data_IF_556096910689
#
_entry.id   IF_556096910689
#
_cell.length_a   1.000
_cell.length_b   1.000
_cell.length_c   1.000
_cell.angle_alpha   90.00
_cell.angle_beta   90.00
_cell.angle_gamma   90.00
#
_symmetry.space_group_name_H-M   'P 1'
#
loop_
_entity.id
_entity.type
_entity.pdbx_description
1 polymer ?
#
# COMPACT_ATOMS: atom_id res chain seq x y z
N UNK A 1 -0.89 -37.22 -4.54
CA UNK A 1 -0.13 -36.21 -5.72
C UNK A 1 0.03 -35.13 -4.66
N UNK A 2 1.27 -34.72 -5.06
CA UNK A 2 1.38 -33.34 -3.92
C UNK A 2 1.27 -32.19 -3.90
N UNK A 3 0.12 -31.71 -2.34
CA UNK A 3 0.27 -30.34 -2.64
C UNK A 3 1.48 -29.51 -2.63
N UNK A 4 1.73 -28.84 -3.36
CA UNK A 4 2.61 -27.65 -3.34
C UNK A 4 2.78 -27.07 -2.12
N UNK A 5 3.28 -27.51 -0.90
CA UNK A 5 3.42 -26.05 0.13
C UNK A 5 4.35 -25.19 -0.22
N UNK A 6 3.75 -24.03 -0.68
CA UNK A 6 4.60 -22.74 -0.33
C UNK A 6 5.53 -23.00 0.44
N UNK A 7 6.71 -22.87 0.96
CA UNK A 7 7.14 -22.39 2.23
C UNK A 7 6.68 -21.22 3.01
N UNK A 8 5.91 -21.30 3.60
CA UNK A 8 4.87 -20.26 4.60
C UNK A 8 6.55 -20.07 5.75
N UNK A 9 7.63 -19.40 4.71
CA UNK A 9 8.28 -18.40 5.82
C UNK A 9 6.66 -17.63 6.68
N UNK A 10 7.08 -17.66 8.00
CA UNK A 10 6.11 -17.00 8.81
C UNK A 10 6.60 -15.42 8.76
N UNK A 11 5.95 -15.02 7.93
CA UNK A 11 6.18 -13.17 7.53
C UNK A 11 6.30 -12.34 8.86
N UNK A 12 7.04 -12.03 9.46
CA UNK A 12 7.41 -11.27 10.52
C UNK A 12 6.79 -9.85 10.74
N UNK A 13 5.36 -9.38 10.77
CA UNK A 13 4.87 -8.25 10.60
C UNK A 13 5.66 -7.54 11.81
N UNK A 14 5.99 -5.90 11.23
CA UNK A 14 6.42 -5.26 12.29
C UNK A 14 6.07 -4.04 12.48
N UNK A 15 4.84 -3.81 12.01
CA UNK A 15 3.91 -2.66 12.24
C UNK A 15 2.43 -2.81 11.19
N UNK A 16 1.58 -2.05 11.02
CA UNK A 16 0.81 -1.51 10.48
C UNK A 16 -0.10 -0.37 10.29
N UNK A 17 -0.22 -0.14 9.24
CA UNK A 17 -0.93 1.00 8.47
C UNK A 17 -2.53 0.91 8.34
N UNK A 18 -3.43 1.77 8.96
CA UNK A 18 -5.00 1.93 8.54
C UNK A 18 -5.29 2.71 7.33
N UNK A 19 -6.12 1.79 6.60
CA UNK A 19 -6.66 2.07 5.21
C UNK A 19 -8.55 2.52 5.83
N UNK A 20 -8.99 3.18 4.99
CA UNK A 20 -10.49 2.88 5.06
C UNK A 20 -10.94 2.59 4.34
N UNK A 21 -10.65 1.48 3.34
CA UNK A 21 -11.06 0.64 2.39
C UNK A 21 -10.63 -1.21 3.05
N UNK A 22 -9.35 -1.14 3.96
CA UNK A 22 -8.98 -2.42 4.54
C UNK A 22 -8.92 -2.87 5.68
N UNK A 23 -9.33 -1.63 7.07
CA UNK A 23 -8.85 -1.61 8.14
C UNK A 23 -7.46 -1.50 7.91
N UNK A 24 -6.79 -2.49 8.85
CA UNK A 24 -5.56 -2.46 8.83
C UNK A 24 -4.75 -3.48 8.11
N UNK A 25 -3.81 -2.77 7.20
CA UNK A 25 -2.76 -3.65 6.23
C UNK A 25 -1.50 -3.62 7.36
N UNK A 26 -0.59 -5.09 7.84
CA UNK A 26 0.40 -5.22 8.69
C UNK A 26 1.32 -5.42 7.37
N UNK A 27 2.34 -4.93 7.42
CA UNK A 27 4.32 -5.26 6.82
C UNK A 27 4.88 -5.60 7.25
N UNK A 28 5.96 -6.33 6.36
CA UNK A 28 7.01 -6.68 7.00
C UNK A 28 7.86 -5.68 7.05
N UNK A 29 9.37 -6.05 7.56
CA UNK A 29 10.68 -4.92 7.37
C UNK A 29 11.43 -4.59 5.96
N UNK A 30 11.00 -5.93 4.99
CA UNK A 30 11.35 -5.13 3.80
C UNK A 30 10.30 -4.19 3.07
N UNK A 31 8.60 -4.73 2.93
CA UNK A 31 7.87 -3.77 2.94
C UNK A 31 8.36 -1.85 3.45
N UNK A 32 8.50 -2.30 5.02
CA UNK A 32 8.93 -1.05 5.30
C UNK A 32 9.86 -0.31 4.78
N UNK A 33 10.88 -0.86 4.29
CA UNK A 33 12.00 -0.10 3.84
C UNK A 33 12.01 0.29 2.49
N UNK A 34 10.63 -0.69 1.27
CA UNK A 34 10.52 0.10 0.35
C UNK A 34 9.53 1.36 0.39
N UNK A 35 8.61 1.02 1.34
CA UNK A 35 7.34 2.05 1.62
C UNK A 35 8.23 3.38 2.25
N UNK A 36 9.32 3.38 2.84
CA UNK A 36 9.93 4.14 3.41
C UNK A 36 10.92 5.18 2.58
N UNK A 37 10.87 4.25 1.16
CA UNK A 37 12.13 5.00 -0.19
C UNK A 37 11.47 6.12 -1.04
N UNK A 38 12.16 6.90 -1.07
CA UNK A 38 11.92 8.23 -1.92
C UNK A 38 11.49 8.07 -3.08
N UNK A 39 11.31 7.42 -4.30
CA UNK A 39 10.69 6.60 -5.19
C UNK A 39 9.34 6.31 -4.81
N UNK A 40 8.94 5.47 -3.59
CA UNK A 40 7.60 5.44 -2.88
C UNK A 40 6.99 6.09 -2.58
N UNK A 41 7.46 7.11 -1.26
CA UNK A 41 7.09 8.08 -0.90
C UNK A 41 6.69 9.63 -1.89
N UNK A 42 7.38 9.68 -2.93
CA UNK A 42 7.05 10.81 -4.28
C UNK A 42 5.49 10.17 -4.41
N UNK A 43 4.56 9.22 -4.70
CA UNK A 43 3.72 9.05 -4.95
C UNK A 43 2.94 10.03 -4.16
N UNK A 44 2.73 10.27 -2.83
CA UNK A 44 1.99 10.87 -2.46
C UNK A 44 0.95 12.48 -3.03
N UNK A 45 2.38 12.77 -3.82
CA UNK A 45 2.25 14.15 -4.75
C UNK A 45 1.63 13.41 -5.82
N UNK A 46 1.23 12.33 -6.23
CA UNK A 46 0.56 11.95 -7.48
C UNK A 46 -0.84 11.60 -7.58
N UNK A 47 -1.55 12.07 -7.69
CA UNK A 47 -3.29 11.91 -8.23
C UNK A 47 -3.23 11.02 -8.21
N UNK A 48 -4.42 9.81 -7.93
CA UNK A 48 -4.94 8.47 -8.29
C UNK A 48 -5.31 8.90 -9.78
N UNK A 49 -6.24 9.61 -9.85
CA UNK A 49 -7.73 9.79 -10.88
C UNK A 49 -7.11 11.57 -11.64
N UNK A 50 -5.95 11.87 -11.48
CA UNK A 50 -5.59 12.77 -12.30
C UNK A 50 -6.78 14.17 -12.09
N UNK A 51 -7.20 14.47 -13.71
CA UNK A 51 -8.47 15.41 -13.23
C UNK A 51 -9.73 15.26 -13.12
N UNK A 52 -10.07 13.96 -12.75
CA UNK A 52 -11.71 13.45 -12.05
C UNK A 52 -11.55 14.20 -10.87
N UNK A 53 -10.73 14.78 -10.33
CA UNK A 53 -11.10 15.72 -8.84
C UNK A 53 -11.56 16.71 -8.69
N UNK A 54 -11.61 17.31 -10.57
CA UNK A 54 -12.01 18.58 -10.68
C UNK A 54 -13.85 18.60 -11.31
N UNK A 55 -14.17 17.06 -11.83
CA UNK A 55 -15.90 16.54 -11.52
C UNK A 55 -16.20 15.97 -10.29
N UNK A 56 -15.43 15.41 -9.50
CA UNK A 56 -15.57 14.71 -8.32
C UNK A 56 -14.84 15.51 -7.30
N UNK A 57 -15.22 16.06 -6.42
CA UNK A 57 -14.43 16.98 -5.63
C UNK A 57 -14.09 15.46 -4.51
N UNK A 58 -14.61 14.50 -4.18
CA UNK A 58 -14.04 13.26 -3.03
C UNK A 58 -13.11 12.67 -4.15
N UNK A 59 -12.45 12.72 -4.95
CA UNK A 59 -11.54 11.98 -5.57
C UNK A 59 -10.34 12.46 -5.38
N UNK A 60 -9.84 12.68 -3.91
CA UNK A 60 -8.59 13.24 -3.73
C UNK A 60 -7.58 12.31 -3.17
N UNK A 61 -7.66 11.29 -3.34
CA UNK A 61 -6.88 9.87 -3.07
C UNK A 61 -5.40 9.85 -4.01
N UNK A 62 -4.37 9.50 -3.80
CA UNK A 62 -3.18 9.66 -4.23
C UNK A 62 -2.69 8.07 -4.16
N UNK A 63 -1.57 8.26 -5.24
CA UNK A 63 -1.31 6.25 -5.62
C UNK A 63 -0.75 6.05 -4.54
N UNK A 64 -0.05 6.95 -3.80
CA UNK A 64 0.80 6.01 -2.15
C UNK A 64 -0.75 5.86 -1.31
N UNK A 65 -1.82 6.00 -1.44
CA UNK A 65 -2.66 5.11 -0.27
C UNK A 65 -3.89 3.91 -1.41
N UNK A 66 -3.74 4.21 -2.62
CA UNK A 66 -4.06 3.03 -3.12
C UNK A 66 -2.81 1.96 -3.78
#
# INVERSE_FOLDING_TARGET
MSAISKPTESLMYIGKVRDPLHDTISFTQTEKRVIDSAEFQRMRRIQQTAFIKYVFPGATHTRFVH
#
